data_IF_718503569098
#
_entry.id   IF_718503569098
#
_cell.length_a   1.000
_cell.length_b   1.000
_cell.length_c   1.000
_cell.angle_alpha   90.00
_cell.angle_beta   90.00
_cell.angle_gamma   90.00
#
_symmetry.space_group_name_H-M   'P 1'
#
loop_
_entity.id
_entity.type
_entity.pdbx_description
1 polymer ?
#
# COMPACT_ATOMS: atom_id res chain seq x y z
N UNK A 1 -11.64 0.11 25.63
CA UNK A 1 -10.25 0.60 24.84
C UNK A 1 -11.29 0.69 23.23
N UNK A 2 -11.96 -0.63 22.83
CA UNK A 2 -12.48 0.03 21.33
C UNK A 2 -13.59 0.98 21.30
N UNK A 3 -14.30 1.27 22.08
CA UNK A 3 -15.06 2.44 22.13
C UNK A 3 -14.18 3.90 22.19
N UNK A 4 -13.40 4.10 22.23
CA UNK A 4 -12.66 4.92 22.34
C UNK A 4 -11.96 5.36 20.68
N UNK A 5 -11.81 4.38 20.30
CA UNK A 5 -10.98 4.60 18.96
C UNK A 5 -12.60 4.54 18.39
N UNK A 6 -13.51 4.25 18.50
CA UNK A 6 -14.87 4.19 17.71
C UNK A 6 -15.24 5.44 17.50
N UNK A 7 -14.73 6.29 18.81
CA UNK A 7 -15.23 7.83 18.80
C UNK A 7 -14.00 8.78 18.04
N UNK A 8 -13.34 8.01 17.81
CA UNK A 8 -12.25 9.15 16.92
C UNK A 8 -12.22 8.63 15.42
N UNK A 9 -13.20 7.51 15.42
CA UNK A 9 -13.66 7.49 13.96
C UNK A 9 -14.43 8.46 12.99
N UNK A 10 -15.07 9.79 14.14
CA UNK A 10 -16.49 10.72 13.81
C UNK A 10 -15.60 12.19 13.08
N UNK A 11 -13.72 11.53 13.74
CA UNK A 11 -12.79 13.01 12.90
C UNK A 11 -12.18 12.03 11.75
N UNK A 12 -12.29 11.05 11.44
CA UNK A 12 -11.95 10.79 10.13
C UNK A 12 -13.28 10.85 8.86
N UNK A 13 -14.16 11.28 9.27
CA UNK A 13 -15.10 11.48 8.27
C UNK A 13 -15.11 12.97 7.75
N UNK A 14 -14.27 13.68 7.87
CA UNK A 14 -13.46 15.72 7.88
C UNK A 14 -12.56 15.06 7.30
N UNK A 15 -11.58 13.92 6.94
CA UNK A 15 -10.14 13.62 6.04
C UNK A 15 -10.91 13.56 4.43
N UNK A 16 -10.40 14.76 3.63
CA UNK A 16 -10.20 14.88 2.75
C UNK A 16 -9.35 14.53 1.94
N UNK A 17 -9.47 12.58 1.60
CA UNK A 17 -7.91 12.89 1.09
C UNK A 17 -7.89 13.16 -0.68
N UNK A 18 -7.46 14.13 -1.32
CA UNK A 18 -7.26 14.12 -2.89
C UNK A 18 -6.77 13.31 -3.36
N UNK A 19 -7.88 12.28 -4.17
CA UNK A 19 -7.35 11.24 -5.05
C UNK A 19 -6.48 11.64 -6.36
N UNK A 20 -6.69 13.06 -6.64
CA UNK A 20 -5.18 13.61 -7.66
C UNK A 20 -4.32 13.79 -7.24
N UNK A 21 -3.32 12.84 -8.18
CA UNK A 21 -1.65 13.15 -7.83
C UNK A 21 -1.36 14.00 -8.62
N UNK A 22 -1.95 14.74 -9.80
CA UNK A 22 -1.01 16.09 -10.16
C UNK A 22 -0.42 15.59 -11.14
N UNK A 23 0.24 14.34 -11.69
CA UNK A 23 0.84 13.67 -12.76
C UNK A 23 0.15 13.96 -14.03
N UNK A 24 1.00 14.98 -14.71
CA UNK A 24 0.75 15.26 -16.06
C UNK A 24 1.31 14.69 -16.93
N UNK A 25 1.39 14.37 -18.12
CA UNK A 25 2.40 13.41 -19.17
C UNK A 25 3.83 14.04 -19.33
N UNK A 26 3.54 15.37 -18.83
CA UNK A 26 4.82 16.22 -18.44
C UNK A 26 5.84 15.87 -17.42
N UNK A 27 5.16 15.92 -16.63
CA UNK A 27 6.04 16.02 -14.97
C UNK A 27 7.21 14.22 -14.98
N UNK A 28 8.05 14.59 -14.99
CA UNK A 28 8.98 12.77 -14.10
C UNK A 28 8.14 12.84 -13.18
N UNK A 29 8.29 11.63 -13.00
CA UNK A 29 7.75 10.52 -11.78
C UNK A 29 8.00 9.16 -11.54
N UNK A 30 8.55 8.65 -10.38
CA UNK A 30 9.29 7.55 -10.28
C UNK A 30 7.97 6.52 -9.55
N UNK A 31 8.09 5.38 -10.27
CA UNK A 31 6.62 4.44 -9.44
C UNK A 31 7.71 3.18 -8.62
N UNK A 32 7.45 3.24 -7.10
CA UNK A 32 7.92 2.67 -6.04
C UNK A 32 7.28 2.08 -5.54
N UNK A 33 7.61 0.59 -4.80
CA UNK A 33 7.35 -0.42 -4.24
C UNK A 33 7.57 -0.57 -3.21
N UNK A 34 7.08 -1.08 -2.28
CA UNK A 34 7.52 -0.94 -0.53
C UNK A 34 6.68 -2.27 -0.38
N UNK A 35 7.77 -3.80 -0.19
CA UNK A 35 7.31 -4.99 0.70
C UNK A 35 7.56 -4.81 2.44
N UNK A 36 6.78 -4.69 3.08
CA UNK A 36 6.76 -5.52 4.18
C UNK A 36 6.28 -6.91 4.90
N UNK A 37 6.81 -7.40 5.79
CA UNK A 37 6.11 -8.70 6.38
C UNK A 37 6.45 -8.14 7.92
N UNK A 38 5.41 -9.45 8.40
CA UNK A 38 5.26 -9.26 10.16
C UNK A 38 5.16 -11.07 10.56
N UNK A 39 5.43 -11.46 11.19
CA UNK A 39 4.88 -12.95 11.93
C UNK A 39 3.40 -13.04 11.34
N UNK A 40 2.03 -11.64 11.56
CA UNK A 40 1.22 -11.65 11.68
C UNK A 40 0.75 -10.82 10.34
N UNK A 41 1.29 -10.77 9.26
CA UNK A 41 0.52 -10.16 8.12
C UNK A 41 2.14 -9.61 7.33
N UNK A 42 1.62 -9.70 6.11
CA UNK A 42 2.39 -9.30 5.01
C UNK A 42 1.94 -8.42 4.20
N UNK A 43 2.30 -7.33 3.32
CA UNK A 43 1.51 -6.49 2.80
C UNK A 43 2.66 -5.82 1.42
N UNK A 44 2.24 -4.90 0.64
CA UNK A 44 2.88 -4.12 -0.21
C UNK A 44 2.20 -2.56 -0.82
N UNK A 45 3.02 -2.04 -0.74
CA UNK A 45 1.99 -0.04 -1.08
C UNK A 45 3.08 -0.01 -2.23
N UNK A 46 2.32 0.69 -3.18
CA UNK A 46 2.64 1.39 -4.62
C UNK A 46 2.08 2.95 -4.05
N UNK A 47 3.64 3.37 -4.43
CA UNK A 47 3.59 4.80 -4.30
C UNK A 47 4.06 5.60 -5.11
N UNK A 48 4.24 7.20 -5.98
CA UNK A 48 4.81 7.53 -6.81
C UNK A 48 5.62 8.90 -5.87
N UNK A 49 6.33 9.07 -6.69
CA UNK A 49 7.12 10.58 -6.28
C UNK A 49 7.28 11.18 -7.25
N UNK A 50 6.74 12.35 -7.46
CA UNK A 50 6.94 13.29 -8.03
C UNK A 50 7.95 14.10 -8.08
N UNK A 51 9.25 14.73 -9.04
CA UNK A 51 10.25 15.63 -9.49
C UNK A 51 10.32 16.40 -7.74
N UNK A 52 9.28 17.05 -7.44
CA UNK A 52 8.91 18.30 -6.55
C UNK A 52 9.02 17.08 -5.00
N UNK A 53 9.43 16.09 -5.03
CA UNK A 53 9.39 15.34 -3.80
C UNK A 53 7.63 15.12 -3.01
N UNK A 54 7.18 15.26 -3.65
CA UNK A 54 5.50 15.06 -3.45
C UNK A 54 5.55 13.16 -3.44
N UNK A 55 4.89 12.78 -2.14
CA UNK A 55 4.89 11.24 -2.02
C UNK A 55 3.50 10.77 -1.99
N UNK A 56 3.02 10.04 -3.18
CA UNK A 56 1.32 9.48 -3.46
C UNK A 56 1.04 8.69 -3.00
N UNK A 57 0.57 7.39 -2.14
CA UNK A 57 0.37 6.58 -1.89
C UNK A 57 -0.76 6.22 -3.03
N UNK A 58 -0.66 4.91 -3.89
CA UNK A 58 -1.90 5.01 -5.56
C UNK A 58 -2.21 4.02 -4.65
N UNK A 59 -1.95 2.71 -4.59
CA UNK A 59 -3.23 1.46 -3.85
C UNK A 59 -1.96 0.71 -2.44
N UNK A 60 -2.53 0.02 -1.79
CA UNK A 60 -1.55 -0.94 -0.92
C UNK A 60 -2.53 -2.03 -0.89
N UNK A 61 -2.03 -3.75 -0.70
CA UNK A 61 -2.45 -4.51 -0.16
C UNK A 61 -1.72 -5.40 0.24
N UNK A 62 -2.67 -6.06 1.40
CA UNK A 62 -1.92 -6.75 2.17
C UNK A 62 -2.91 -8.02 2.61
N UNK A 63 -2.49 -8.78 3.03
CA UNK A 63 -2.88 -9.95 3.92
C UNK A 63 -2.59 -10.44 5.44
N UNK A 64 -3.36 -11.47 5.66
CA UNK A 64 -2.84 -12.40 7.52
C UNK A 64 -1.71 -13.24 7.16
N UNK A 65 -0.68 -13.21 7.74
CA UNK A 65 0.04 -14.52 8.15
C UNK A 65 -0.56 -15.98 7.71
N UNK A 66 0.08 -16.91 7.45
CA UNK A 66 -1.04 -17.79 7.19
C UNK A 66 -0.70 -18.50 8.80
N UNK A 67 -1.47 -19.30 9.35
CA UNK A 67 -1.77 -20.09 10.98
C UNK A 67 -0.26 -21.16 10.69
N UNK A 68 -0.36 -21.21 10.00
CA UNK A 68 0.88 -22.80 9.90
C UNK A 68 2.36 -21.53 9.53
N UNK A 69 3.08 -21.44 10.72
CA UNK A 69 4.49 -21.26 10.84
C UNK A 69 5.07 -20.92 9.46
N UNK A 70 5.25 -19.47 9.02
CA UNK A 70 6.60 -19.37 7.65
C UNK A 70 7.03 -18.43 7.95
N UNK A 71 8.32 -18.87 7.49
CA UNK A 71 9.70 -17.80 7.93
C UNK A 71 9.47 -16.03 7.58
N UNK A 72 9.80 -15.27 8.44
CA UNK A 72 9.88 -13.98 7.55
C UNK A 72 10.50 -13.46 6.32
N UNK A 73 11.69 -14.32 5.94
CA UNK A 73 11.79 -14.05 4.15
C UNK A 73 11.03 -14.51 3.17
N UNK A 74 10.05 -16.03 3.78
CA UNK A 74 8.97 -16.12 2.58
C UNK A 74 7.81 -15.26 2.92
N UNK A 75 7.52 -14.91 3.96
CA UNK A 75 6.60 -13.69 4.00
C UNK A 75 6.76 -12.42 3.04
N UNK A 76 8.20 -11.89 3.11
CA UNK A 76 8.75 -10.54 2.16
C UNK A 76 8.60 -11.13 1.24
N UNK A 77 8.98 -12.20 0.41
CA UNK A 77 8.68 -12.75 -0.73
C UNK A 77 7.57 -12.73 -1.37
N UNK A 78 6.36 -13.27 -0.25
CA UNK A 78 4.94 -13.19 -0.80
C UNK A 78 4.72 -12.39 -1.12
N UNK A 79 4.74 -10.66 -0.08
CA UNK A 79 4.55 -10.00 -0.19
C UNK A 79 4.82 -9.12 -1.75
N UNK A 80 6.17 -9.47 -2.08
CA UNK A 80 6.61 -8.62 -3.44
C UNK A 80 5.91 -9.87 -4.35
N UNK A 81 5.39 -11.12 -4.54
CA UNK A 81 4.54 -12.08 -5.36
C UNK A 81 3.30 -11.28 -5.45
N UNK A 82 2.56 -10.86 -4.35
CA UNK A 82 1.51 -10.07 -4.54
C UNK A 82 1.25 -9.32 -5.01
N UNK A 83 1.97 -8.12 -4.88
CA UNK A 83 2.13 -7.15 -5.67
C UNK A 83 2.36 -7.27 -7.14
N UNK A 84 3.04 -7.95 -7.41
CA UNK A 84 3.66 -8.78 -9.01
C UNK A 84 2.16 -8.81 -9.33
N UNK A 85 1.13 -9.63 -9.12
CA UNK A 85 0.30 -10.61 -9.45
C UNK A 85 -0.41 -9.44 -9.64
N UNK A 86 -0.99 -8.47 -8.74
CA UNK A 86 -1.75 -7.45 -8.95
C UNK A 86 -1.39 -5.97 -10.03
N UNK A 87 -0.47 -5.79 -10.05
CA UNK A 87 0.39 -4.97 -10.91
C UNK A 87 0.26 -5.81 -12.33
N UNK A 88 0.33 -6.88 -12.52
CA UNK A 88 -0.10 -7.81 -13.47
C UNK A 88 -1.85 -7.54 -13.78
N UNK A 89 -2.59 -7.67 -12.57
CA UNK A 89 -4.12 -7.64 -13.36
C UNK A 89 -4.74 -6.56 -13.85
N UNK A 90 -3.67 -5.32 -13.42
CA UNK A 90 -3.79 -3.91 -13.43
C UNK A 90 -3.63 -3.53 -14.64
N UNK A 91 -2.65 -3.82 -15.39
CA UNK A 91 -1.94 -3.73 -16.99
C UNK A 91 -3.01 -4.65 -17.92
N UNK A 92 -3.77 -5.52 -17.26
CA UNK A 92 -4.40 -6.24 -18.24
C UNK A 92 -5.92 -5.85 -18.44
N UNK A 93 -6.66 -4.72 -17.66
CA UNK A 93 -7.62 -4.26 -17.42
C UNK A 93 -7.30 -3.02 -18.11
#
# INVERSE_FOLDING_TARGET
>A
MWYAAVKQLDDICSIKISLYIGISSHTPYSVHVFCDASERAYGSVLYIVTSQSNVHIVCSRNRLAPIKKVTLPRLELLAALMWYMYAYHIKAA
#
